data_IF_875829395972
#
_entry.id   IF_875829395972
#
_cell.length_a   1.000
_cell.length_b   1.000
_cell.length_c   1.000
_cell.angle_alpha   90.00
_cell.angle_beta   90.00
_cell.angle_gamma   90.00
#
_symmetry.space_group_name_H-M   'P 1'
#
loop_
_entity.id
_entity.type
_entity.pdbx_description
1 polymer ?
#
# COMPACT_ATOMS: atom_id res chain seq x y z
N UNK A 1 -29.65 0.69 5.23
CA UNK A 1 -28.28 0.95 6.37
C UNK A 1 -27.68 -0.41 5.51
N UNK A 2 -26.96 -0.10 4.77
CA UNK A 2 -25.96 -0.87 3.70
C UNK A 2 -25.05 -1.41 4.95
N UNK A 3 -25.14 -2.75 5.17
CA UNK A 3 -24.66 -3.97 5.99
C UNK A 3 -22.64 -3.30 5.79
N UNK A 4 -22.04 -2.99 7.00
CA UNK A 4 -20.92 -2.87 7.03
C UNK A 4 -19.86 -3.87 6.30
N UNK A 5 -18.97 -4.07 5.23
CA UNK A 5 -18.42 -4.90 4.57
C UNK A 5 -17.24 -5.33 5.84
N UNK A 6 -17.31 -6.48 5.59
CA UNK A 6 -16.86 -7.88 5.74
C UNK A 6 -15.64 -8.65 5.05
N UNK A 7 -14.51 -8.66 5.85
CA UNK A 7 -13.67 -8.88 5.26
C UNK A 7 -13.11 -10.50 5.80
N UNK A 8 -13.56 -11.11 5.38
CA UNK A 8 -13.89 -12.79 5.86
C UNK A 8 -13.41 -13.61 4.61
N UNK A 9 -13.68 -15.22 4.99
CA UNK A 9 -13.08 -16.05 4.05
C UNK A 9 -13.95 -15.78 2.83
N UNK A 10 -15.09 -15.65 2.47
CA UNK A 10 -15.95 -15.52 1.47
C UNK A 10 -15.60 -14.71 0.36
N UNK A 11 -14.99 -13.37 1.23
CA UNK A 11 -14.53 -12.04 0.74
C UNK A 11 -13.21 -12.64 -0.03
N UNK A 12 -12.09 -13.35 0.36
CA UNK A 12 -10.94 -13.04 -0.16
C UNK A 12 -11.07 -14.79 -0.96
N UNK A 13 -11.61 -15.84 -0.76
CA UNK A 13 -12.26 -16.67 -1.80
C UNK A 13 -12.74 -16.49 -3.30
N UNK A 14 -13.66 -14.91 -3.11
CA UNK A 14 -14.20 -14.59 -4.32
C UNK A 14 -13.03 -13.88 -5.00
N UNK A 15 -12.75 -12.66 -4.17
CA UNK A 15 -11.64 -11.95 -5.24
C UNK A 15 -10.32 -12.31 -5.39
N UNK A 16 -9.76 -13.28 -4.55
CA UNK A 16 -7.90 -13.75 -4.73
C UNK A 16 -8.45 -15.20 -5.16
N UNK A 17 -9.12 -15.91 -5.30
CA UNK A 17 -9.37 -17.03 -5.50
C UNK A 17 -10.18 -17.70 -6.88
N UNK A 18 -11.19 -16.83 -7.09
CA UNK A 18 -11.92 -17.29 -8.62
C UNK A 18 -11.44 -16.56 -9.38
N UNK A 19 -11.36 -17.12 -10.89
CA UNK A 19 -10.49 -16.80 -11.39
C UNK A 19 -11.34 -15.76 -12.21
N UNK A 20 -13.12 -15.81 -12.21
CA UNK A 20 -13.73 -15.13 -12.92
C UNK A 20 -13.73 -13.32 -11.90
N UNK A 21 -12.74 -13.33 -10.45
CA UNK A 21 -13.09 -12.03 -10.07
C UNK A 21 -11.74 -11.74 -9.38
N UNK A 22 -10.73 -12.35 -9.68
CA UNK A 22 -9.27 -12.55 -9.06
C UNK A 22 -8.65 -10.97 -9.49
N UNK A 23 -8.99 -9.89 -8.71
CA UNK A 23 -8.19 -8.50 -9.16
C UNK A 23 -7.15 -8.58 -9.76
N UNK A 24 -6.08 -9.48 -9.04
CA UNK A 24 -4.99 -9.15 -10.11
C UNK A 24 -4.09 -10.77 -10.34
N UNK A 25 -3.65 -11.20 -11.15
CA UNK A 25 -2.72 -12.34 -11.66
C UNK A 25 -1.82 -12.18 -11.21
N UNK A 26 -0.78 -13.33 -10.87
CA UNK A 26 0.41 -13.70 -10.01
C UNK A 26 1.52 -12.84 -10.83
N UNK A 27 0.71 -12.84 -12.10
CA UNK A 27 1.92 -12.11 -13.17
C UNK A 27 2.05 -10.13 -12.94
N UNK A 28 1.15 -9.39 -12.67
CA UNK A 28 0.91 -8.48 -12.29
C UNK A 28 1.10 -7.81 -10.87
N UNK A 29 1.17 -8.88 -10.07
CA UNK A 29 1.45 -8.78 -8.54
C UNK A 29 3.13 -8.66 -8.46
N UNK A 30 3.63 -9.71 -9.34
CA UNK A 30 5.19 -9.64 -9.29
C UNK A 30 5.40 -8.82 -10.14
N UNK A 31 5.18 -8.21 -10.84
CA UNK A 31 5.32 -6.54 -11.92
C UNK A 31 5.78 -5.52 -10.68
N UNK A 32 4.36 -5.35 -9.97
CA UNK A 32 4.30 -4.18 -9.28
C UNK A 32 5.29 -4.40 -7.97
N UNK A 33 5.44 -5.24 -7.41
CA UNK A 33 6.49 -5.92 -6.31
C UNK A 33 7.99 -5.31 -6.53
N UNK A 34 8.23 -6.03 -7.93
CA UNK A 34 9.36 -5.97 -8.76
C UNK A 34 10.32 -4.55 -8.98
N UNK A 35 8.73 -3.55 -9.43
CA UNK A 35 9.05 -2.34 -9.81
C UNK A 35 9.27 -1.42 -8.50
N UNK A 36 8.27 -1.81 -7.25
CA UNK A 36 8.21 -0.68 -6.14
C UNK A 36 10.10 -0.81 -5.66
N UNK A 37 10.57 -2.63 -5.32
CA UNK A 37 11.89 -2.95 -5.32
C UNK A 37 12.88 -2.14 -5.41
N UNK A 38 12.57 -1.99 -7.21
CA UNK A 38 13.79 -1.35 -7.95
C UNK A 38 13.94 0.36 -7.82
N UNK A 39 12.43 1.12 -7.81
CA UNK A 39 12.77 2.08 -7.72
C UNK A 39 13.41 2.74 -6.25
N UNK A 40 12.85 1.77 -5.31
CA UNK A 40 13.47 2.25 -3.73
C UNK A 40 14.66 1.90 -3.54
N UNK A 41 15.20 0.79 -4.10
CA UNK A 41 16.77 0.93 -4.11
C UNK A 41 17.51 1.41 -4.94
N UNK A 42 16.85 1.90 -6.22
CA UNK A 42 17.49 3.50 -6.84
C UNK A 42 17.35 4.29 -6.27
N UNK A 43 16.49 5.08 -5.66
CA UNK A 43 16.52 6.07 -4.69
C UNK A 43 17.23 5.82 -3.37
N UNK A 44 17.50 5.05 -2.97
CA UNK A 44 18.37 4.47 -1.81
C UNK A 44 19.93 4.37 -2.02
N UNK A 45 20.07 4.29 -3.24
CA UNK A 45 21.52 3.66 -4.01
C UNK A 45 21.86 2.25 -3.04
N UNK A 46 20.74 1.57 -2.63
CA UNK A 46 21.12 0.45 -1.58
C UNK A 46 20.32 -0.72 -1.60
N UNK A 47 20.20 -2.33 -1.41
CA UNK A 47 19.19 -2.57 -1.49
C UNK A 47 18.17 -2.38 -0.29
N UNK A 48 16.86 -3.32 -0.69
CA UNK A 48 15.42 -2.64 0.23
C UNK A 48 16.14 -3.61 1.80
N UNK A 49 15.70 -2.97 2.94
CA UNK A 49 15.56 -3.44 4.35
C UNK A 49 14.30 -3.85 4.80
N UNK A 50 13.64 -2.61 4.20
CA UNK A 50 12.22 -2.59 5.51
C UNK A 50 11.35 -2.52 4.69
N UNK A 51 9.96 -2.86 4.69
CA UNK A 51 8.70 -3.06 4.19
C UNK A 51 8.16 -2.90 5.28
N UNK A 52 7.02 -2.06 5.00
CA UNK A 52 5.36 -1.84 5.88
C UNK A 52 4.14 -2.41 4.47
N UNK A 53 3.45 -3.08 5.02
CA UNK A 53 2.25 -3.45 4.04
C UNK A 53 1.14 -3.16 4.71
N UNK A 54 0.52 -1.39 4.47
CA UNK A 54 -0.71 -1.16 5.00
C UNK A 54 -1.75 -2.02 4.15
N UNK A 55 -2.90 -2.45 4.92
CA UNK A 55 -3.30 -3.16 4.34
C UNK A 55 -3.59 -4.41 3.43
N UNK A 56 -2.78 -4.92 3.85
CA UNK A 56 -2.12 -5.94 3.16
C UNK A 56 -3.34 -7.51 2.67
N UNK A 57 -3.91 -7.49 2.89
CA UNK A 57 -5.05 -8.54 2.34
C UNK A 57 -4.17 -9.84 3.10
N UNK A 58 -3.94 -10.62 2.47
CA UNK A 58 -4.02 -11.99 2.71
C UNK A 58 -2.21 -11.88 2.73
N UNK A 59 -1.31 -10.59 2.61
CA UNK A 59 0.51 -10.72 2.68
C UNK A 59 0.83 -10.87 1.70
N UNK A 60 -0.14 -10.99 0.41
CA UNK A 60 0.59 -11.52 -0.73
C UNK A 60 2.27 -10.74 -1.78
N UNK A 61 2.07 -9.50 -1.33
CA UNK A 61 3.12 -9.25 -1.49
C UNK A 61 4.89 -9.80 -0.88
N UNK A 62 4.19 -10.58 0.61
CA UNK A 62 5.61 -11.10 1.47
C UNK A 62 6.20 -12.44 0.54
N UNK A 63 5.20 -13.16 -0.29
CA UNK A 63 6.26 -14.32 -0.64
C UNK A 63 6.92 -13.80 -1.84
N UNK A 64 6.58 -12.96 -2.80
CA UNK A 64 7.32 -12.16 -3.69
C UNK A 64 8.61 -11.70 -3.24
N UNK A 65 8.51 -10.91 -2.36
CA UNK A 65 9.44 -9.81 -1.64
C UNK A 65 10.48 -10.69 -1.28
N UNK A 66 10.17 -12.18 -0.56
CA UNK A 66 11.31 -12.75 0.31
C UNK A 66 12.02 -13.05 -1.19
N UNK A 67 11.36 -13.89 -2.12
CA UNK A 67 12.35 -14.30 -3.09
C UNK A 67 13.22 -13.01 -3.82
N UNK A 68 12.58 -12.14 -3.98
CA UNK A 68 13.87 -10.91 -4.39
C UNK A 68 15.05 -10.60 -3.17
N UNK A 69 14.36 -10.48 -2.18
CA UNK A 69 15.52 -9.88 -0.98
C UNK A 69 15.06 -10.93 -0.14
N UNK A 70 16.00 -11.74 0.28
CA UNK A 70 14.92 -12.72 1.82
C UNK A 70 15.80 -12.73 2.92
N UNK A 71 16.11 -11.26 3.23
CA UNK A 71 16.88 -10.77 4.36
C UNK A 71 15.35 -9.44 4.55
N UNK A 72 14.85 -9.06 3.56
CA UNK A 72 13.88 -8.35 4.24
C UNK A 72 13.17 -8.05 5.71
N UNK A 73 12.78 -7.33 5.90
CA UNK A 73 12.08 -6.79 7.32
C UNK A 73 10.84 -6.35 6.72
N UNK A 74 9.78 -7.49 6.61
CA UNK A 74 8.47 -7.38 6.32
C UNK A 74 7.28 -7.02 7.38
N UNK A 75 6.53 -6.00 7.71
CA UNK A 75 5.36 -6.08 8.20
C UNK A 75 4.32 -5.52 7.39
N UNK A 76 3.04 -6.13 8.15
CA UNK A 76 2.30 -6.15 6.96
C UNK A 76 1.04 -5.89 8.13
N UNK A 77 0.01 -4.91 8.40
CA UNK A 77 -1.16 -5.40 8.52
C UNK A 77 -2.50 -5.24 7.89
N UNK A 78 -3.50 -5.85 8.32
CA UNK A 78 -5.10 -5.47 8.01
C UNK A 78 -6.02 -5.49 8.76
N UNK A 79 -7.24 -4.83 8.48
CA UNK A 79 -8.17 -5.13 9.08
C UNK A 79 -8.85 -6.27 9.75
N UNK A 80 -8.92 -7.30 8.61
CA UNK A 80 -9.48 -8.40 8.38
C UNK A 80 -8.60 -9.68 9.34
N UNK A 81 -9.92 -10.06 10.49
CA UNK A 81 -9.25 -10.84 11.38
C UNK A 81 -9.02 -12.39 10.97
N UNK A 82 -9.74 -12.34 10.05
CA UNK A 82 -9.94 -13.67 9.01
C UNK A 82 -8.10 -14.35 8.70
N UNK A 83 -8.00 -12.92 7.39
CA UNK A 83 -6.82 -13.07 7.41
C UNK A 83 -5.33 -13.32 8.17
N UNK A 84 -5.50 -12.12 9.35
CA UNK A 84 -4.50 -12.51 10.43
C UNK A 84 -4.58 -13.84 10.69
N UNK A 85 -5.53 -14.31 10.84
CA UNK A 85 -5.61 -15.38 12.22
C UNK A 85 -4.94 -16.79 11.09
N UNK A 86 -5.22 -16.74 9.98
CA UNK A 86 -4.70 -17.20 9.04
C UNK A 86 -3.45 -16.79 8.21
N UNK A 87 -2.62 -15.89 8.24
CA UNK A 87 -1.38 -15.96 7.34
C UNK A 87 -0.84 -14.76 8.47
N UNK A 88 -0.63 -14.58 9.54
CA UNK A 88 -0.55 -13.50 10.74
C UNK A 88 1.42 -13.94 10.89
N UNK A 89 1.23 -15.39 11.43
CA UNK A 89 2.25 -16.26 12.07
C UNK A 89 3.22 -16.19 10.56
N UNK A 90 2.84 -16.58 9.67
CA UNK A 90 3.71 -17.34 8.22
C UNK A 90 4.35 -16.41 7.80
N UNK A 91 3.29 -15.05 7.67
CA UNK A 91 3.73 -13.43 6.50
C UNK A 91 3.83 -12.55 7.19
N UNK A 92 4.18 -12.35 8.71
CA UNK A 92 3.90 -11.28 9.82
C UNK A 92 3.20 -10.05 9.60
N UNK A 93 1.78 -10.39 9.52
CA UNK A 93 0.87 -10.28 9.47
C UNK A 93 -0.17 -9.57 10.89
N UNK A 94 -0.14 -8.20 10.84
CA UNK A 94 -0.98 -7.83 12.57
C UNK A 94 -1.98 -7.22 12.29
N UNK A 95 -3.21 -7.40 12.96
CA UNK A 95 -4.39 -6.94 13.21
C UNK A 95 -4.21 -4.89 13.21
N UNK A 96 -4.77 -4.74 12.61
CA UNK A 96 -4.41 -3.33 12.32
C UNK A 96 -5.41 -2.52 11.14
N UNK A 97 -5.92 -1.19 11.12
CA UNK A 97 -6.06 -0.12 10.47
C UNK A 97 -5.44 0.67 9.73
N UNK A 98 -6.12 1.09 8.64
CA UNK A 98 -5.47 2.44 8.27
C UNK A 98 -5.62 3.83 9.23
N UNK A 99 -7.14 3.64 9.59
CA UNK A 99 -7.56 4.38 10.39
C UNK A 99 -7.28 4.94 11.60
N UNK A 100 -6.64 3.08 11.91
CA UNK A 100 -5.84 2.86 13.51
C UNK A 100 -4.48 3.34 13.54
N UNK A 101 -4.07 3.26 12.13
CA UNK A 101 -2.48 3.52 12.55
C UNK A 101 -1.69 4.33 13.22
N UNK A 102 -1.95 5.28 13.90
CA UNK A 102 -1.64 6.00 15.02
C UNK A 102 -1.19 5.49 15.85
N UNK A 103 -2.34 4.49 16.03
CA UNK A 103 -2.15 3.88 17.55
C UNK A 103 -1.43 2.54 17.37
N UNK A 104 -0.57 2.07 16.20
CA UNK A 104 0.04 0.93 16.26
C UNK A 104 1.60 1.13 16.09
N UNK A 105 2.18 0.89 17.39
CA UNK A 105 3.55 1.05 17.65
C UNK A 105 4.64 0.27 16.73
N UNK A 106 5.05 0.62 15.66
CA UNK A 106 5.37 0.68 14.62
C UNK A 106 6.73 0.87 14.21
N UNK A 107 8.15 0.30 14.24
CA UNK A 107 9.29 0.67 14.61
C UNK A 107 9.56 1.28 13.23
N UNK A 108 9.37 2.27 12.85
CA UNK A 108 9.81 2.93 11.72
C UNK A 108 11.14 3.57 11.53
N UNK A 109 11.40 4.74 10.45
CA UNK A 109 10.30 4.46 8.92
C UNK A 109 10.99 3.09 8.18
N UNK A 110 10.66 2.76 7.49
CA UNK A 110 10.46 1.71 6.33
C UNK A 110 11.14 2.11 5.21
N UNK A 111 12.04 1.46 4.45
CA UNK A 111 12.74 1.87 2.96
C UNK A 111 11.64 2.00 1.70
N UNK A 112 10.15 1.10 1.73
CA UNK A 112 9.22 0.89 1.31
C UNK A 112 8.12 0.89 2.30
N UNK A 113 6.88 2.04 1.32
CA UNK A 113 5.61 1.43 2.60
C UNK A 113 4.94 1.33 1.33
N UNK A 114 4.07 0.45 1.51
CA UNK A 114 3.05 -0.50 0.43
C UNK A 114 1.57 0.13 1.18
N UNK A 115 0.31 0.44 0.00
CA UNK A 115 -1.15 0.79 0.22
C UNK A 115 -1.60 -0.01 -1.02
N UNK A 116 -1.71 -0.50 -1.40
CA UNK A 116 -2.13 -0.85 -2.47
C UNK A 116 -3.50 -1.12 -2.62
N UNK A 117 -4.70 -0.61 -3.29
CA UNK A 117 -5.70 -0.74 -3.26
C UNK A 117 -6.66 -0.73 -2.17
N UNK A 118 -6.24 0.11 -1.33
CA UNK A 118 -6.72 -0.11 -0.15
C UNK A 118 -7.15 1.69 0.14
N UNK A 119 -6.64 2.75 -0.39
CA UNK A 119 -6.76 3.79 0.08
C UNK A 119 -8.05 4.14 -0.76
N UNK A 120 -8.68 3.57 -1.85
CA UNK A 120 -10.34 4.20 -2.36
C UNK A 120 -11.41 3.58 -1.51
N UNK A 121 -11.34 3.12 -0.41
CA UNK A 121 -11.83 2.80 0.39
C UNK A 121 -12.41 3.45 1.35
N UNK A 122 -11.26 4.24 1.74
CA UNK A 122 -11.17 5.93 3.27
C UNK A 122 -12.04 6.21 2.89
N UNK A 123 -13.13 6.81 3.74
CA UNK A 123 -13.72 8.09 3.88
C UNK A 123 -12.87 9.13 4.14
N UNK A 124 -13.52 10.71 3.07
CA UNK A 124 -12.08 12.06 2.87
C UNK A 124 -11.52 12.04 4.29
N UNK A 125 -12.66 12.31 5.73
CA UNK A 125 -11.81 12.58 7.06
C UNK A 125 -10.23 11.24 7.46
N UNK A 126 -10.88 9.79 6.92
CA UNK A 126 -10.30 9.02 7.51
C UNK A 126 -8.72 8.58 6.60
N UNK A 127 -9.09 9.37 5.30
CA UNK A 127 -7.92 8.93 4.18
C UNK A 127 -6.61 10.23 4.58
N UNK A 128 -7.44 11.55 4.87
CA UNK A 128 -6.06 12.69 5.45
C UNK A 128 -5.37 11.88 7.02
N UNK A 129 -6.49 11.36 7.91
CA UNK A 129 -5.57 11.22 9.10
C UNK A 129 -4.31 9.77 8.54
N UNK A 130 -5.12 8.52 8.15
CA UNK A 130 -4.35 7.59 7.39
C UNK A 130 -3.16 8.67 7.02
N UNK A 131 -3.26 9.17 5.70
CA UNK A 131 -1.99 9.59 5.18
C UNK A 131 -1.01 10.44 6.32
N UNK A 132 -1.58 11.23 7.56
CA UNK A 132 -1.06 12.08 7.96
C UNK A 132 0.17 11.04 8.80
N UNK A 133 -0.36 10.12 9.39
CA UNK A 133 0.22 8.59 9.94
C UNK A 133 1.06 7.93 9.18
N UNK A 134 1.21 7.54 8.09
CA UNK A 134 1.89 6.87 7.11
C UNK A 134 3.07 7.52 6.46
N UNK A 135 2.80 9.27 6.07
CA UNK A 135 4.02 9.65 5.61
C UNK A 135 5.17 9.69 6.51
N UNK A 136 4.80 9.65 8.26
CA UNK A 136 6.31 10.16 8.86
C UNK A 136 7.23 8.63 9.13
N UNK A 137 6.78 7.40 8.09
CA UNK A 137 6.72 5.94 8.56
C UNK A 137 7.75 5.85 6.84
N UNK A 138 7.39 7.12 5.84
CA UNK A 138 8.41 6.66 4.43
C UNK A 138 9.69 7.16 4.67
N UNK A 139 10.28 6.13 4.62
CA UNK A 139 11.61 6.69 4.40
C UNK A 139 12.43 6.50 3.07
N UNK A 140 11.89 6.01 2.64
CA UNK A 140 12.57 5.57 0.95
C UNK A 140 11.30 6.21 0.05
N UNK A 141 10.22 4.97 -0.12
CA UNK A 141 9.18 5.61 -1.26
C UNK A 141 7.88 4.54 -0.77
N UNK A 142 6.45 5.70 -1.00
CA UNK A 142 5.52 5.25 -0.75
C UNK A 142 5.14 4.41 -1.69
N UNK A 143 4.61 3.28 -2.37
CA UNK A 143 4.26 2.13 -3.33
C UNK A 143 2.74 2.73 -2.88
N UNK A 144 1.31 3.32 -3.63
CA UNK A 144 -0.05 4.09 -3.35
C UNK A 144 -0.39 3.67 -4.41
N UNK A 145 -0.62 2.31 -5.03
CA UNK A 145 -2.25 2.04 -6.23
C UNK A 145 -3.74 2.53 -5.81
N UNK A 146 -3.91 3.05 -6.32
CA UNK A 146 -5.22 3.65 -5.82
C UNK A 146 -6.08 3.88 -6.90
N UNK A 147 -7.33 3.38 -6.90
CA UNK A 147 -8.56 3.58 -8.14
C UNK A 147 -9.27 4.70 -7.94
N UNK A 148 -8.95 5.62 -9.20
CA UNK A 148 -10.38 6.52 -9.52
C UNK A 148 -11.55 6.54 -10.12
N UNK A 149 -12.55 7.52 -10.43
CA UNK A 149 -13.80 7.37 -11.50
C UNK A 149 -13.21 7.51 -12.89
N UNK A 150 -11.98 7.63 -12.73
CA UNK A 150 -11.23 7.64 -14.29
C UNK A 150 -11.05 5.99 -14.57
N UNK A 151 -10.48 5.14 -13.74
CA UNK A 151 -10.39 4.11 -13.99
C UNK A 151 -11.08 2.76 -14.46
N UNK A 152 -10.86 1.88 -15.21
CA UNK A 152 -12.06 1.03 -15.66
C UNK A 152 -11.56 -0.13 -14.27
N UNK A 153 -12.73 0.12 -13.30
CA UNK A 153 -12.69 -0.80 -12.04
C UNK A 153 -13.26 -2.44 -12.08
N UNK A 154 -11.96 -3.51 -12.27
CA UNK A 154 -12.19 -4.59 -11.89
C UNK A 154 -12.47 -5.04 -10.49
N UNK A 155 -13.28 -5.78 -10.19
CA UNK A 155 -13.00 -5.68 -8.23
C UNK A 155 -14.24 -5.10 -7.44
N UNK A 156 -14.11 -5.37 -6.42
CA UNK A 156 -15.20 -4.92 -5.29
C UNK A 156 -15.34 -4.04 -5.39
N UNK A 157 -16.56 -3.50 -5.46
CA UNK A 157 -17.03 -1.63 -5.38
C UNK A 157 -18.17 -1.27 -4.04
N UNK A 158 -18.09 -2.52 -3.38
CA UNK A 158 -18.51 -2.57 -2.01
C UNK A 158 -17.72 -1.22 -1.16
N UNK A 159 -18.28 -0.36 -0.63
CA UNK A 159 -17.36 0.95 -0.35
C UNK A 159 -16.51 1.67 -0.68
N UNK A 160 -16.44 1.71 -2.23
CA UNK A 160 -15.84 2.34 -2.98
C UNK A 160 -16.04 3.90 -3.16
N UNK A 161 -15.15 4.68 -2.81
CA UNK A 161 -15.43 6.44 -2.35
C UNK A 161 -14.98 7.24 -3.71
N UNK A 162 -16.21 7.55 -4.89
CA UNK A 162 -15.66 7.84 -5.79
C UNK A 162 -14.73 9.25 -6.11
N UNK A 163 -13.53 9.08 -6.44
CA UNK A 163 -12.54 10.17 -6.11
C UNK A 163 -11.77 10.46 -7.22
N UNK A 164 -11.95 11.36 -8.25
CA UNK A 164 -10.99 11.89 -9.00
C UNK A 164 -9.45 11.68 -8.98
N UNK A 165 -8.68 11.67 -9.53
CA UNK A 165 -7.23 11.45 -9.71
C UNK A 165 -6.58 12.68 -9.29
N UNK A 166 -6.79 13.74 -9.57
CA UNK A 166 -6.72 15.07 -9.27
C UNK A 166 -6.84 15.14 -7.45
N UNK A 167 -8.33 14.64 -7.12
CA UNK A 167 -8.90 14.83 -5.35
C UNK A 167 -7.36 13.96 -5.00
N UNK A 168 -6.81 12.71 -5.70
CA UNK A 168 -5.89 11.79 -4.45
C UNK A 168 -4.39 12.43 -4.67
N UNK A 169 -4.18 13.34 -5.90
CA UNK A 169 -3.45 13.85 -5.55
C UNK A 169 -3.08 15.04 -5.28
N UNK A 170 -4.10 15.89 -4.53
CA UNK A 170 -3.85 17.13 -3.68
C UNK A 170 -3.93 16.45 -2.46
N UNK A 171 -4.86 15.27 -2.17
CA UNK A 171 -4.57 14.62 -0.63
C UNK A 171 -3.08 14.44 -0.60
N UNK A 172 -2.61 13.46 -1.70
CA UNK A 172 -0.78 12.86 -1.36
C UNK A 172 0.05 14.27 -0.82
N UNK A 173 0.19 15.47 -1.77
CA UNK A 173 0.69 16.56 -1.70
C UNK A 173 0.35 17.17 -0.71
N UNK A 174 -0.86 17.41 -0.09
CA UNK A 174 -1.35 18.68 1.20
C UNK A 174 -0.54 17.77 2.32
N UNK A 175 0.02 15.66 2.32
CA UNK A 175 0.49 14.87 3.83
C UNK A 175 2.18 14.90 2.99
N UNK A 176 2.35 15.56 2.34
CA UNK A 176 3.61 15.95 1.74
C UNK A 176 4.82 14.90 0.94
N UNK A 177 3.66 14.47 0.28
CA UNK A 177 3.66 13.84 -0.94
C UNK A 177 4.37 13.89 -2.17
N UNK A 178 5.31 13.62 -2.77
CA UNK A 178 5.73 13.84 -4.26
C UNK A 178 5.78 12.71 -4.94
N UNK A 179 5.20 13.05 -6.53
CA UNK A 179 5.15 11.72 -7.31
C UNK A 179 6.18 11.88 -7.92
N UNK A 180 6.99 10.43 -7.92
CA UNK A 180 7.77 9.77 -9.04
C UNK A 180 7.26 9.33 -9.87
N UNK A 181 5.64 8.88 -10.34
CA UNK A 181 5.26 8.13 -11.12
C UNK A 181 5.12 6.92 -10.93
N UNK A 182 3.85 6.09 -11.47
CA UNK A 182 3.57 4.98 -11.96
C UNK A 182 3.36 4.42 -10.19
N UNK A 183 2.49 5.39 -9.76
CA UNK A 183 2.02 5.35 -8.03
C UNK A 183 3.14 5.36 -6.71
N UNK A 184 4.32 5.78 -7.67
CA UNK A 184 5.11 5.87 -6.51
C UNK A 184 5.33 7.13 -6.22
N UNK A 185 5.47 7.53 -4.81
CA UNK A 185 5.68 8.39 -4.05
C UNK A 185 6.85 8.97 -3.07
N UNK A 186 7.39 9.83 -2.95
CA UNK A 186 8.43 10.47 -1.93
C UNK A 186 8.04 11.41 -0.60
N UNK A 187 8.49 11.64 0.05
CA UNK A 187 8.59 12.22 1.45
C UNK A 187 9.24 14.15 0.39
N UNK A 188 9.49 15.07 0.87
CA UNK A 188 10.14 16.20 0.83
C UNK A 188 11.66 15.66 1.26
N UNK A 189 11.92 14.42 2.53
CA UNK A 189 13.60 14.43 2.12
C UNK A 189 13.85 13.66 1.44
N UNK A 190 13.17 12.86 0.80
CA UNK A 190 13.30 11.47 -0.30
C UNK A 190 13.50 12.64 -1.26
N UNK A 191 13.41 13.85 -1.25
CA UNK A 191 13.65 14.51 -2.79
C UNK A 191 14.84 14.73 -2.57
N UNK A 192 15.58 14.66 -1.97
CA UNK A 192 17.18 15.25 -1.43
C UNK A 192 17.75 14.29 -2.63
N UNK A 193 17.38 12.85 -2.36
CA UNK A 193 17.93 12.14 -2.70
C UNK A 193 18.13 11.86 -4.61
N UNK A 194 16.88 12.68 -4.75
CA UNK A 194 16.71 12.61 -6.25
C UNK A 194 17.97 13.58 -7.17
N UNK A 195 18.14 13.60 -8.22
CA UNK A 195 19.05 14.25 -8.85
C UNK A 195 18.44 15.95 -9.31
N UNK A 196 19.51 16.62 -9.29
CA UNK A 196 18.96 18.12 -10.02
C UNK A 196 17.85 18.23 -10.68
N UNK A 197 18.21 17.34 -11.97
CA UNK A 197 16.94 17.48 -12.65
C UNK A 197 15.69 16.58 -13.03
N UNK A 198 15.62 15.76 -11.51
CA UNK A 198 14.38 15.28 -11.15
C UNK A 198 13.62 15.95 -10.08
N UNK A 199 14.26 17.06 -9.74
CA UNK A 199 13.75 17.93 -8.35
C UNK A 199 12.76 18.67 -8.75
N UNK A 200 11.41 18.42 -8.55
CA UNK A 200 10.51 19.14 -8.71
C UNK A 200 10.82 20.81 -8.35
N UNK A 201 10.31 21.62 -9.05
CA UNK A 201 10.79 23.39 -9.13
C UNK A 201 9.84 23.61 -8.38
#
# INVERSE_FOLDING_TARGET
MTTPKRYDRAYFERWYRDRRHAIASGGELRRQVAFAVAVTERLLARPLRSVLDAGAGEGRWYPVLRKLRPRVRYLGFDSSEWAVARWGRHRNLHLGSLEGLDQLDLDGPFDLVVAADVLHYLKAPALRTSLAALVPLVGGVAFLPTFTIEDEIEGDLHGFQPRRAETYRRYFRDAGLSPLGMHAWITKQGQRLLSRLERPT
#
